data_IF_978921377621
#
_entry.id   IF_978921377621
#
_cell.length_a   1.000
_cell.length_b   1.000
_cell.length_c   1.000
_cell.angle_alpha   90.00
_cell.angle_beta   90.00
_cell.angle_gamma   90.00
#
_symmetry.space_group_name_H-M   'P 1'
#
loop_
_entity.id
_entity.type
_entity.pdbx_description
1 polymer ?
#
# COMPACT_ATOMS: atom_id res chain seq x y z
N UNK A 1 12.76 14.95 0.53
CA UNK A 1 14.07 14.61 -0.49
C UNK A 1 13.93 12.79 -0.43
N UNK A 2 13.89 12.41 -1.82
CA UNK A 2 13.22 11.22 -1.76
C UNK A 2 14.53 10.67 -2.01
N UNK A 3 15.14 9.56 -1.21
CA UNK A 3 16.04 8.48 -1.31
C UNK A 3 16.08 7.24 -2.29
N UNK A 4 14.08 6.78 -2.41
CA UNK A 4 14.27 5.48 -3.02
C UNK A 4 14.44 5.77 -4.53
N UNK A 5 14.12 7.29 -4.85
CA UNK A 5 14.37 7.22 -6.70
C UNK A 5 15.43 7.36 -7.10
N UNK A 6 16.84 7.64 -5.70
CA UNK A 6 18.37 7.79 -6.58
C UNK A 6 18.50 6.41 -7.09
N UNK A 7 18.84 6.68 -8.57
CA UNK A 7 19.88 5.87 -9.46
C UNK A 7 21.37 5.54 -8.52
N UNK A 8 21.07 4.52 -8.04
CA UNK A 8 22.33 3.41 -7.69
C UNK A 8 23.26 3.59 -8.66
N UNK A 9 24.60 2.82 -8.52
CA UNK A 9 25.53 2.76 -9.66
C UNK A 9 24.53 1.68 -10.72
N UNK A 10 25.10 1.67 -12.18
CA UNK A 10 24.40 0.90 -13.02
C UNK A 10 23.92 -0.45 -12.58
N UNK A 11 24.50 -1.34 -11.52
CA UNK A 11 24.71 -2.52 -11.26
C UNK A 11 23.93 -2.54 -9.55
N UNK A 12 23.33 -1.40 -8.98
CA UNK A 12 22.79 -1.33 -7.99
C UNK A 12 21.41 -1.56 -7.94
N UNK A 13 20.71 -2.02 -7.48
CA UNK A 13 19.16 -2.08 -6.57
C UNK A 13 19.20 -0.70 -6.05
N UNK A 14 17.59 -0.25 -6.58
CA UNK A 14 16.92 0.82 -5.49
C UNK A 14 16.58 0.40 -4.56
N UNK A 15 16.44 1.75 -3.29
CA UNK A 15 16.16 1.20 -2.19
C UNK A 15 14.67 -0.18 -2.18
N UNK A 16 13.79 0.49 -3.06
CA UNK A 16 12.66 -0.42 -3.05
C UNK A 16 12.94 -1.83 -3.67
N UNK A 17 14.03 -1.85 -4.70
CA UNK A 17 14.26 -3.10 -5.76
C UNK A 17 14.65 -4.03 -4.02
N UNK A 18 15.99 -3.34 -3.40
CA UNK A 18 16.37 -4.52 -2.21
C UNK A 18 15.28 -4.81 -1.25
N UNK A 19 14.24 -3.81 -0.74
CA UNK A 19 13.10 -4.45 -0.16
C UNK A 19 12.21 -5.79 -0.76
N UNK A 20 12.21 -5.48 -2.40
CA UNK A 20 11.51 -6.63 -2.97
C UNK A 20 12.22 -8.36 -3.16
N UNK A 21 13.59 -7.79 -2.80
CA UNK A 21 14.83 -8.36 -2.87
C UNK A 21 14.96 -9.65 -1.67
N UNK A 22 14.24 -8.85 -0.37
CA UNK A 22 14.26 -9.21 1.02
C UNK A 22 12.97 -9.70 1.13
N UNK A 23 11.78 -9.07 0.25
CA UNK A 23 10.60 -10.37 0.48
C UNK A 23 10.31 -11.09 -0.34
N UNK A 24 11.29 -11.55 -1.68
CA UNK A 24 11.62 -12.55 -2.02
C UNK A 24 12.29 -13.72 -1.97
N UNK A 25 13.43 -13.22 -0.63
CA UNK A 25 14.03 -14.32 0.43
C UNK A 25 13.37 -14.54 1.20
N UNK A 26 12.15 -13.34 1.84
CA UNK A 26 11.03 -14.17 2.99
C UNK A 26 10.32 -15.29 2.77
N UNK A 27 9.77 -15.05 0.92
CA UNK A 27 8.87 -15.43 0.93
C UNK A 27 9.61 -17.76 0.68
N UNK A 28 11.23 -17.35 0.15
CA UNK A 28 11.62 -18.41 0.12
C UNK A 28 11.58 -19.54 1.40
N UNK A 29 12.03 -18.91 2.48
CA UNK A 29 12.21 -19.09 3.80
C UNK A 29 11.19 -19.80 4.32
N UNK A 30 10.29 -18.99 4.85
CA UNK A 30 9.03 -18.97 5.29
C UNK A 30 8.05 -20.04 4.47
N UNK A 31 7.97 -20.34 2.91
CA UNK A 31 7.13 -21.09 2.00
C UNK A 31 7.59 -22.01 1.88
N UNK A 32 9.18 -22.58 1.37
CA UNK A 32 9.81 -23.26 1.47
C UNK A 32 10.66 -24.11 2.01
N UNK A 33 9.98 -25.52 2.88
CA UNK A 33 10.37 -26.24 3.74
C UNK A 33 11.85 -26.41 4.01
N UNK A 34 12.74 -26.19 2.72
CA UNK A 34 14.09 -26.67 2.86
C UNK A 34 15.25 -25.40 3.27
N UNK A 35 14.63 -24.20 3.11
CA UNK A 35 15.43 -23.21 3.93
C UNK A 35 14.88 -22.24 5.07
N UNK A 36 14.27 -23.26 5.94
CA UNK A 36 14.38 -22.60 7.12
C UNK A 36 15.41 -21.96 7.96
N UNK A 37 16.46 -22.76 7.83
CA UNK A 37 17.59 -22.81 8.36
C UNK A 37 18.32 -21.58 8.02
N UNK A 38 18.25 -20.61 7.37
CA UNK A 38 18.12 -19.27 7.17
C UNK A 38 16.95 -18.23 7.64
N UNK A 39 16.11 -18.38 8.86
CA UNK A 39 15.27 -17.38 9.15
C UNK A 39 16.24 -16.73 9.85
N UNK A 40 17.61 -17.06 10.65
CA UNK A 40 18.16 -16.66 11.80
C UNK A 40 18.96 -15.37 10.56
N UNK A 41 19.32 -15.49 9.36
CA UNK A 41 19.69 -14.79 8.58
C UNK A 41 19.03 -13.57 7.85
N UNK A 42 17.57 -14.27 7.59
CA UNK A 42 16.60 -13.28 6.59
C UNK A 42 16.59 -11.51 7.57
N UNK A 43 16.77 -11.65 8.77
CA UNK A 43 16.44 -10.27 9.51
C UNK A 43 15.35 -9.67 8.98
N UNK A 44 15.26 -7.76 8.87
CA UNK A 44 14.57 -7.64 8.61
C UNK A 44 14.71 -6.49 7.25
N UNK A 45 13.47 -6.30 6.28
CA UNK A 45 13.86 -5.37 5.31
C UNK A 45 14.37 -4.11 5.70
N UNK A 46 15.45 -3.52 4.38
CA UNK A 46 16.07 -2.42 4.74
C UNK A 46 15.32 -1.45 4.88
N UNK A 47 15.59 -0.20 6.20
CA UNK A 47 14.75 1.26 5.74
C UNK A 47 14.02 1.16 6.80
N UNK A 48 14.03 0.37 7.99
CA UNK A 48 12.81 0.48 8.93
C UNK A 48 13.09 1.71 9.85
N UNK A 49 11.83 2.85 9.29
CA UNK A 49 11.74 3.70 10.47
C UNK A 49 10.26 3.45 11.39
N UNK A 50 10.29 2.15 12.25
CA UNK A 50 9.27 1.95 12.67
C UNK A 50 9.04 3.09 13.83
N UNK A 51 7.42 3.27 13.51
CA UNK A 51 6.98 4.11 14.89
C UNK A 51 7.05 3.40 16.10
N UNK A 52 7.94 4.47 17.32
CA UNK A 52 7.58 3.54 18.62
C UNK A 52 6.40 2.70 19.12
N UNK A 53 6.14 1.83 19.32
CA UNK A 53 5.19 1.06 20.13
C UNK A 53 5.11 1.99 21.20
N UNK A 54 3.83 2.51 21.43
CA UNK A 54 3.10 3.46 22.68
C UNK A 54 1.35 3.02 22.80
N UNK A 55 1.31 2.76 24.22
CA UNK A 55 -0.19 2.64 24.35
C UNK A 55 -0.96 4.15 24.07
N UNK A 56 -2.35 4.12 23.62
CA UNK A 56 -2.70 4.93 23.86
C UNK A 56 -4.29 5.14 24.49
N UNK A 57 -4.62 6.28 25.58
CA UNK A 57 -5.92 6.17 25.71
C UNK A 57 -7.21 6.49 24.28
N UNK A 58 -8.09 5.41 24.48
CA UNK A 58 -9.16 5.70 23.44
C UNK A 58 -10.21 6.07 24.01
N UNK A 59 -11.31 7.03 23.85
CA UNK A 59 -12.12 7.41 24.45
C UNK A 59 -13.23 7.39 22.96
N UNK A 60 -14.31 6.30 23.24
CA UNK A 60 -15.06 6.44 22.14
C UNK A 60 -16.10 7.23 22.44
N UNK A 61 -16.56 7.72 21.07
CA UNK A 61 -17.74 8.93 20.91
C UNK A 61 -18.67 8.03 20.86
N UNK A 62 -19.84 8.85 21.51
CA UNK A 62 -21.48 8.04 21.43
C UNK A 62 -21.80 8.21 19.95
N UNK A 63 -22.99 7.24 20.01
CA UNK A 63 -23.75 7.36 18.84
C UNK A 63 -24.50 8.72 18.35
N UNK A 64 -24.45 8.95 17.36
CA UNK A 64 -25.40 9.79 16.40
C UNK A 64 -26.26 9.99 16.01
N UNK A 65 -27.52 10.26 15.86
CA UNK A 65 -28.53 9.99 15.10
C UNK A 65 -28.96 11.28 14.07
N UNK A 66 -27.40 11.53 13.26
CA UNK A 66 -27.69 12.52 12.15
C UNK A 66 -27.34 11.86 11.04
N UNK A 67 -27.97 12.51 9.59
CA UNK A 67 -28.31 11.87 8.88
C UNK A 67 -26.86 12.49 7.35
N UNK A 68 -26.09 11.59 6.95
CA UNK A 68 -24.98 12.03 6.24
C UNK A 68 -25.65 12.95 4.62
N UNK A 69 -26.43 12.59 4.61
CA UNK A 69 -26.98 12.93 3.20
C UNK A 69 -26.41 14.37 2.72
N UNK A 70 -26.30 15.47 3.20
CA UNK A 70 -26.11 16.86 3.10
C UNK A 70 -25.37 17.61 3.62
N UNK A 71 -24.60 18.31 3.22
CA UNK A 71 -23.41 19.32 3.83
C UNK A 71 -23.60 19.79 4.90
N UNK A 72 -25.36 20.06 5.37
CA UNK A 72 -25.18 20.37 6.90
C UNK A 72 -25.50 19.08 8.23
N UNK A 73 -25.54 18.04 7.87
CA UNK A 73 -25.50 17.11 8.23
C UNK A 73 -23.99 16.73 8.33
N UNK A 74 -23.05 16.50 7.53
CA UNK A 74 -21.47 16.76 7.53
C UNK A 74 -20.87 17.68 8.49
N UNK A 75 -21.25 18.99 8.66
CA UNK A 75 -20.87 19.64 9.34
C UNK A 75 -21.25 19.41 10.45
N UNK A 76 -22.83 19.42 11.20
CA UNK A 76 -23.47 18.50 12.87
C UNK A 76 -22.75 17.66 13.38
N UNK A 77 -22.00 16.55 12.32
CA UNK A 77 -21.05 15.49 12.74
C UNK A 77 -20.28 15.30 13.25
N UNK A 78 -19.21 16.56 12.77
CA UNK A 78 -18.17 16.87 13.03
C UNK A 78 -18.20 18.45 13.88
N UNK A 79 -19.14 19.14 14.56
CA UNK A 79 -19.50 19.86 15.53
C UNK A 79 -19.99 19.21 16.55
N UNK A 80 -20.71 18.00 16.50
CA UNK A 80 -20.96 16.85 17.63
C UNK A 80 -20.08 16.17 17.76
N UNK A 81 -18.88 15.72 16.97
CA UNK A 81 -18.15 15.01 17.40
C UNK A 81 -16.73 16.04 18.39
N UNK A 82 -16.39 17.33 18.13
CA UNK A 82 -15.48 18.09 18.42
C UNK A 82 -16.37 18.91 20.10
N UNK A 83 -17.63 18.79 19.92
CA UNK A 83 -18.69 19.45 21.49
C UNK A 83 -18.43 17.93 22.10
N UNK A 84 -18.46 16.72 21.68
CA UNK A 84 -18.00 15.19 22.72
C UNK A 84 -16.51 15.22 23.23
N UNK A 85 -15.39 15.83 22.09
CA UNK A 85 -14.06 16.21 22.58
C UNK A 85 -13.97 17.12 23.60
N UNK A 86 -15.09 17.90 23.99
CA UNK A 86 -14.99 19.23 24.76
C UNK A 86 -14.52 20.29 23.83
N UNK A 87 -14.85 20.54 22.75
CA UNK A 87 -14.27 21.44 21.51
C UNK A 87 -15.56 22.16 20.88
N UNK A 88 -16.70 22.21 22.14
CA UNK A 88 -18.13 22.80 21.72
C UNK A 88 -17.83 24.13 21.57
N UNK A 89 -19.21 24.68 20.99
CA UNK A 89 -19.38 26.51 20.81
C UNK A 89 -19.88 26.89 21.83
N UNK A 90 -19.87 28.16 21.89
CA UNK A 90 -20.27 29.24 23.25
C UNK A 90 -22.00 29.31 23.41
N UNK A 91 -22.73 28.82 22.35
CA UNK A 91 -24.19 28.87 22.50
C UNK A 91 -24.37 27.44 22.83
N UNK A 92 -23.75 26.33 22.94
CA UNK A 92 -24.65 24.96 23.52
C UNK A 92 -24.59 24.71 25.10
N UNK A 93 -25.37 24.25 24.94
CA UNK A 93 -25.83 24.23 26.35
C UNK A 93 -25.19 23.20 26.86
N UNK A 94 -24.77 24.15 28.47
CA UNK A 94 -23.98 23.71 29.27
C UNK A 94 -22.23 24.24 29.17
N UNK A 95 -21.95 25.02 27.83
CA UNK A 95 -20.87 25.71 27.26
C UNK A 95 -20.52 26.07 28.63
N UNK A 96 -18.97 26.03 28.85
CA UNK A 96 -18.32 26.88 30.21
C UNK A 96 -17.11 27.67 29.31
N UNK A 97 -17.67 28.96 29.18
CA UNK A 97 -16.87 30.39 28.72
C UNK A 97 -15.37 30.46 28.86
N UNK A 98 -14.98 29.73 30.57
CA UNK A 98 -13.78 29.79 30.82
C UNK A 98 -13.09 28.28 30.02
N UNK A 99 -13.77 27.65 29.44
CA UNK A 99 -12.89 26.57 28.90
C UNK A 99 -13.46 26.54 27.27
N UNK A 100 -13.38 27.89 26.66
CA UNK A 100 -13.12 28.24 25.27
C UNK A 100 -11.93 27.84 24.87
N UNK A 101 -11.59 27.60 24.08
CA UNK A 101 -10.17 27.36 23.36
C UNK A 101 -10.09 27.83 22.25
N UNK A 102 -9.21 28.34 22.16
CA UNK A 102 -8.46 29.43 20.62
C UNK A 102 -7.81 28.08 19.68
N UNK A 103 -8.35 27.59 18.91
CA UNK A 103 -8.00 26.62 17.99
C UNK A 103 -7.43 27.44 16.56
N UNK A 104 -6.81 28.40 16.24
CA UNK A 104 -5.86 29.21 15.50
C UNK A 104 -4.41 28.47 15.62
N UNK A 105 -3.95 28.29 16.84
CA UNK A 105 -2.55 27.54 16.66
C UNK A 105 -2.62 25.69 16.76
N UNK A 106 -3.91 25.33 16.91
CA UNK A 106 -4.16 23.83 16.77
C UNK A 106 -4.73 23.18 16.00
N UNK A 107 -3.90 21.75 16.11
CA UNK A 107 -4.45 20.93 15.00
C UNK A 107 -5.05 19.43 15.91
N UNK A 108 -6.35 19.19 15.03
CA UNK A 108 -6.70 17.81 14.76
C UNK A 108 -6.38 16.68 13.92
N UNK A 109 -6.08 15.60 14.25
CA UNK A 109 -5.80 14.85 13.11
C UNK A 109 -7.60 14.17 12.59
N UNK A 110 -7.53 14.01 11.87
CA UNK A 110 -8.83 13.41 11.03
C UNK A 110 -8.92 12.17 10.74
N UNK A 111 -8.85 10.41 11.28
CA UNK A 111 -8.44 9.33 10.36
C UNK A 111 -9.79 8.88 9.51
N UNK A 112 -9.52 8.36 8.45
CA UNK A 112 -10.49 8.14 8.14
C UNK A 112 -11.03 7.67 6.29
N UNK A 113 -12.06 6.95 6.07
CA UNK A 113 -12.12 6.74 4.40
C UNK A 113 -12.15 7.70 3.52
N UNK A 114 -12.30 7.15 2.23
CA UNK A 114 -12.70 8.40 1.42
C UNK A 114 -13.86 9.28 1.34
N UNK A 115 -14.74 9.04 2.15
CA UNK A 115 -16.05 9.52 2.30
C UNK A 115 -15.79 10.20 3.11
N UNK A 116 -14.92 10.17 4.52
CA UNK A 116 -14.65 10.95 5.68
C UNK A 116 -13.95 12.27 4.69
N UNK A 117 -12.77 11.96 4.09
CA UNK A 117 -12.30 13.11 3.35
C UNK A 117 -13.34 14.45 2.49
N UNK A 118 -13.98 13.14 1.60
CA UNK A 118 -15.48 14.22 1.12
C UNK A 118 -16.18 14.85 1.75
N UNK A 119 -16.68 14.32 2.68
CA UNK A 119 -16.94 15.26 4.02
C UNK A 119 -16.54 16.24 4.50
N UNK A 120 -15.28 16.05 4.86
CA UNK A 120 -14.60 16.87 5.14
C UNK A 120 -13.78 18.10 4.17
N UNK A 121 -13.83 17.45 3.71
CA UNK A 121 -13.54 19.00 2.20
C UNK A 121 -14.78 19.45 2.23
N UNK A 122 -16.00 19.80 2.23
CA UNK A 122 -17.59 19.65 1.63
C UNK A 122 -17.61 20.85 3.15
N UNK A 123 -17.54 20.58 3.75
CA UNK A 123 -17.17 21.23 5.25
C UNK A 123 -16.39 21.94 5.39
N UNK A 124 -14.93 22.15 4.67
CA UNK A 124 -14.16 23.41 4.56
C UNK A 124 -14.46 24.20 3.77
N UNK A 125 -15.44 23.85 2.00
CA UNK A 125 -15.87 24.61 1.46
C UNK A 125 -17.32 25.66 2.01
N UNK A 126 -17.68 25.06 2.64
CA UNK A 126 -19.12 25.74 3.07
C UNK A 126 -18.98 26.68 3.98
N UNK A 127 -17.53 26.72 4.92
CA UNK A 127 -17.56 27.38 6.16
C UNK A 127 -16.06 28.19 5.16
N UNK A 128 -15.84 28.10 3.94
CA UNK A 128 -14.57 28.73 4.04
C UNK A 128 -14.76 30.26 4.26
N UNK A 129 -15.86 30.98 4.41
CA UNK A 129 -16.31 32.64 4.27
C UNK A 129 -16.42 33.41 5.98
N UNK A 130 -16.12 32.20 6.96
CA UNK A 130 -16.54 32.48 7.99
C UNK A 130 -15.44 33.10 8.93
N UNK A 131 -15.18 34.03 10.03
CA UNK A 131 -14.53 34.38 10.12
C UNK A 131 -13.44 34.06 10.90
N UNK A 132 -13.70 33.39 11.78
CA UNK A 132 -12.64 32.54 13.07
C UNK A 132 -11.93 31.03 12.57
N UNK A 133 -11.06 30.79 12.55
CA UNK A 133 -10.43 29.35 12.20
C UNK A 133 -10.90 28.44 12.61
N UNK A 134 -11.80 28.55 14.07
CA UNK A 134 -12.66 27.67 14.25
C UNK A 134 -13.72 27.50 13.38
N UNK A 135 -14.89 28.12 13.31
CA UNK A 135 -16.12 28.43 12.41
C UNK A 135 -15.46 27.91 11.12
N UNK A 136 -14.46 28.04 10.81
CA UNK A 136 -13.72 27.67 9.26
C UNK A 136 -13.34 26.09 9.33
N UNK A 137 -13.67 25.58 10.51
CA UNK A 137 -12.55 24.11 10.92
C UNK A 137 -10.87 24.05 10.13
N UNK A 138 -10.56 25.00 10.03
CA UNK A 138 -8.97 25.05 9.52
C UNK A 138 -8.01 24.07 10.30
N UNK A 139 -8.37 23.87 11.44
CA UNK A 139 -7.51 23.08 11.91
C UNK A 139 -7.82 21.56 11.82
N UNK A 140 -8.64 21.19 11.18
CA UNK A 140 -8.70 20.19 11.02
C UNK A 140 -8.05 19.28 9.40
N UNK A 141 -6.87 18.51 10.21
CA UNK A 141 -6.40 18.17 9.11
C UNK A 141 -6.46 16.36 8.76
N UNK A 142 -7.35 16.06 7.28
CA UNK A 142 -7.31 14.69 7.16
C UNK A 142 -6.03 13.72 7.42
N UNK A 143 -6.40 12.19 7.60
CA UNK A 143 -4.93 11.50 7.25
C UNK A 143 -5.70 10.42 6.97
N UNK A 144 -5.11 9.59 5.62
CA UNK A 144 -5.86 8.37 5.16
C UNK A 144 -5.85 7.26 5.80
N UNK A 145 -6.55 7.08 6.14
CA UNK A 145 -6.84 5.59 6.96
C UNK A 145 -6.16 4.24 5.74
N UNK A 146 -4.98 4.01 6.68
CA UNK A 146 -4.04 2.86 5.53
C UNK A 146 -4.70 1.28 5.38
N UNK A 147 -5.96 1.10 6.41
CA UNK A 147 -6.44 0.08 6.09
C UNK A 147 -7.23 0.14 4.37
N UNK A 148 -8.08 1.42 4.25
CA UNK A 148 -8.87 1.66 3.30
C UNK A 148 -8.03 2.16 1.85
N UNK A 149 -6.64 2.18 2.38
CA UNK A 149 -5.60 2.60 1.58
C UNK A 149 -5.12 0.93 1.04
N UNK A 150 -4.79 0.52 1.29
CA UNK A 150 -4.61 -1.47 1.24
C UNK A 150 -5.84 -1.99 0.95
N UNK A 151 -7.09 -1.43 1.25
CA UNK A 151 -8.01 -1.93 0.75
C UNK A 151 -8.63 -1.68 -1.12
N UNK A 152 -8.12 -0.43 -1.54
CA UNK A 152 -7.94 0.58 -2.70
C UNK A 152 -6.86 -0.39 -3.60
N UNK A 153 -5.47 -0.36 -2.86
CA UNK A 153 -4.65 -1.06 -3.45
C UNK A 153 -4.71 -2.40 -4.22
N UNK A 154 -5.36 -3.28 -3.40
CA UNK A 154 -5.78 -4.95 -3.56
C UNK A 154 -7.24 -4.55 -4.68
N UNK A 155 -7.83 -3.42 -4.99
CA UNK A 155 -9.01 -3.66 -5.89
C UNK A 155 -8.44 -3.35 -6.84
N UNK A 156 -7.48 -2.43 -6.96
CA UNK A 156 -6.84 -2.17 -8.32
C UNK A 156 -6.11 -3.21 -8.74
N UNK A 157 -5.64 -4.05 -8.41
CA UNK A 157 -5.16 -5.47 -8.75
C UNK A 157 -6.13 -5.89 -9.24
N UNK A 158 -7.30 -5.90 -8.59
CA UNK A 158 -8.43 -6.87 -8.99
C UNK A 158 -8.59 -6.49 -10.81
N UNK A 159 -9.18 -4.86 -10.92
CA UNK A 159 -9.17 -4.45 -11.78
C UNK A 159 -8.02 -4.16 -13.34
N UNK A 160 -6.76 -4.69 -12.75
CA UNK A 160 -6.21 -4.85 -13.80
C UNK A 160 -5.38 -6.10 -14.40
N UNK A 161 -5.57 -7.47 -13.40
CA UNK A 161 -5.25 -8.64 -13.85
C UNK A 161 -6.62 -9.48 -13.67
N UNK A 162 -7.53 -9.49 -13.16
CA UNK A 162 -8.82 -10.54 -12.69
C UNK A 162 -10.45 -9.70 -13.43
N UNK A 163 -10.73 -8.52 -13.63
CA UNK A 163 -11.68 -8.03 -13.84
C UNK A 163 -11.57 -8.21 -15.70
N UNK A 164 -10.39 -8.00 -16.45
CA UNK A 164 -10.83 -8.17 -17.83
C UNK A 164 -10.53 -9.35 -18.62
N UNK A 165 -11.73 -9.54 -19.25
CA UNK A 165 -11.51 -10.86 -19.72
C UNK A 165 -10.95 -10.97 -20.64
N UNK A 166 -9.93 -10.21 -21.66
CA UNK A 166 -9.60 -9.97 -22.61
C UNK A 166 -7.91 -11.17 -21.97
N UNK A 167 -7.82 -11.11 -20.55
CA UNK A 167 -6.32 -11.73 -20.29
C UNK A 167 -6.79 -12.73 -19.46
N UNK A 168 -7.89 -13.78 -19.80
CA UNK A 168 -8.11 -14.93 -19.13
C UNK A 168 -7.61 -16.41 -20.33
N UNK A 169 -7.55 -16.18 -21.15
CA UNK A 169 -6.66 -16.78 -22.34
C UNK A 169 -5.22 -17.27 -22.24
N UNK A 170 -4.75 -16.08 -21.58
CA UNK A 170 -3.81 -16.36 -21.13
C UNK A 170 -2.90 -17.44 -19.71
N UNK A 171 -2.21 -18.80 -19.94
CA UNK A 171 -2.34 -19.39 -19.45
C UNK A 171 -1.42 -19.21 -17.84
N UNK A 172 -0.78 -17.86 -17.97
CA UNK A 172 -0.09 -17.54 -17.09
C UNK A 172 -0.91 -16.56 -15.93
N UNK A 173 -2.04 -15.95 -16.39
CA UNK A 173 -2.70 -15.09 -15.92
C UNK A 173 -3.21 -15.76 -14.33
N UNK A 174 -3.50 -13.96 -13.59
CA UNK A 174 -4.61 -14.25 -12.25
C UNK A 174 -5.38 -15.10 -12.45
N UNK A 175 -5.98 -15.26 -13.56
CA UNK A 175 -7.52 -16.10 -13.90
C UNK A 175 -7.09 -17.48 -13.89
N UNK A 176 -6.30 -17.51 -14.85
CA UNK A 176 -5.63 -19.28 -14.62
C UNK A 176 -5.21 -19.80 -13.12
N UNK A 177 -4.85 -18.84 -12.77
CA UNK A 177 -3.66 -19.25 -11.20
C UNK A 177 -5.33 -19.13 -9.93
N UNK A 178 -6.00 -18.53 -10.38
CA UNK A 178 -7.49 -18.60 -9.11
C UNK A 178 -7.77 -19.86 -9.28
N UNK A 179 -8.15 -20.22 -10.90
CA UNK A 179 -8.58 -21.55 -11.22
C UNK A 179 -7.97 -22.51 -10.55
N UNK A 180 -6.86 -22.49 -10.59
CA UNK A 180 -5.91 -23.65 -9.28
C UNK A 180 -6.33 -23.39 -8.23
N UNK A 181 -5.88 -21.96 -7.40
CA UNK A 181 -5.87 -21.95 -6.19
C UNK A 181 -7.47 -22.58 -5.41
N UNK A 182 -8.19 -21.64 -6.49
CA UNK A 182 -9.81 -21.56 -5.74
C UNK A 182 -10.69 -21.94 -6.84
N UNK A 183 -10.76 -23.33 -7.15
CA UNK A 183 -11.36 -23.79 -8.35
C UNK A 183 -13.27 -23.82 -8.32
N UNK A 184 -13.75 -23.58 -6.89
CA UNK A 184 -15.17 -23.86 -6.45
C UNK A 184 -15.55 -22.42 -6.50
N UNK A 185 -14.53 -21.10 -6.43
CA UNK A 185 -14.77 -19.62 -6.03
C UNK A 185 -14.53 -19.03 -7.38
N UNK A 186 -14.26 -19.48 -8.58
CA UNK A 186 -13.56 -18.43 -9.71
C UNK A 186 -14.77 -17.05 -10.13
N UNK A 187 -16.06 -17.52 -10.12
CA UNK A 187 -17.19 -16.79 -10.20
C UNK A 187 -17.47 -15.49 -8.87
N UNK A 188 -17.21 -15.97 -8.22
CA UNK A 188 -16.83 -14.92 -6.69
C UNK A 188 -15.81 -13.70 -7.08
N UNK A 189 -14.47 -14.62 -7.56
CA UNK A 189 -13.17 -13.94 -7.47
C UNK A 189 -13.36 -13.09 -9.08
N UNK A 190 -14.15 -13.13 -10.16
CA UNK A 190 -14.25 -12.29 -11.37
C UNK A 190 -14.89 -11.32 -11.25
N UNK A 191 -16.30 -11.42 -10.80
CA UNK A 191 -17.25 -10.97 -9.88
C UNK A 191 -16.68 -9.10 -9.05
N UNK A 192 -17.28 -9.39 -7.96
CA UNK A 192 -16.53 -8.73 -6.76
C UNK A 192 -16.02 -9.29 -5.42
N UNK A 193 -14.92 -9.66 -5.41
CA UNK A 193 -14.27 -10.64 -4.77
C UNK A 193 -14.22 -10.33 -3.18
N UNK A 194 -14.22 -9.26 -3.17
CA UNK A 194 -14.14 -8.31 -2.09
C UNK A 194 -12.60 -8.13 -1.35
N UNK A 195 -12.34 -7.38 -0.43
CA UNK A 195 -11.16 -7.06 0.01
C UNK A 195 -10.42 -8.24 0.71
N UNK A 196 -10.87 -9.33 1.23
CA UNK A 196 -10.19 -10.77 2.12
C UNK A 196 -9.79 -11.95 1.31
N UNK A 197 -10.89 -11.76 -0.43
CA UNK A 197 -10.16 -12.94 -0.90
C UNK A 197 -9.52 -12.47 -1.41
N UNK A 198 -9.66 -11.66 -2.55
CA UNK A 198 -8.12 -10.30 -3.01
C UNK A 198 -7.07 -10.55 -2.60
N UNK A 199 -6.88 -10.28 -1.05
CA UNK A 199 -5.77 -10.10 -0.36
C UNK A 199 -5.43 -11.29 -0.57
N UNK A 200 -5.82 -12.30 0.08
CA UNK A 200 -5.59 -13.88 -0.34
C UNK A 200 -4.80 -14.16 -1.41
N UNK A 201 -5.72 -14.22 -2.30
CA UNK A 201 -4.62 -14.51 -3.50
C UNK A 201 -3.81 -13.61 -4.23
N UNK A 202 -3.58 -12.31 -3.97
CA UNK A 202 -2.52 -11.84 -4.50
C UNK A 202 -0.97 -12.42 -3.59
N UNK A 203 -1.49 -12.51 -2.16
CA UNK A 203 -0.20 -13.31 -1.90
C UNK A 203 -0.04 -14.90 -1.87
N UNK A 204 -0.82 -15.43 -2.29
CA UNK A 204 -0.61 -16.95 -2.64
C UNK A 204 0.03 -17.00 -4.34
N UNK A 205 -1.20 -16.34 -5.06
CA UNK A 205 -0.37 -16.04 -6.10
C UNK A 205 1.28 -15.58 -6.15
N UNK A 206 1.50 -14.73 -5.63
CA UNK A 206 3.37 -14.05 -5.92
C UNK A 206 3.78 -15.03 -4.88
N UNK A 207 3.52 -15.98 -4.05
CA UNK A 207 4.45 -16.86 -3.17
C UNK A 207 5.03 -17.79 -4.27
N UNK A 208 3.87 -18.41 -4.98
CA UNK A 208 4.11 -19.68 -6.04
C UNK A 208 4.90 -18.88 -7.70
N UNK A 209 4.82 -17.67 -7.74
CA UNK A 209 5.33 -17.02 -8.82
C UNK A 209 6.71 -16.58 -8.78
N UNK A 210 6.95 -16.25 -7.32
CA UNK A 210 8.78 -16.13 -6.65
C UNK A 210 9.07 -16.99 -6.62
N UNK A 211 8.51 -18.45 -5.80
CA UNK A 211 8.99 -19.77 -5.58
C UNK A 211 9.63 -20.47 -7.11
N UNK A 212 8.79 -20.07 -8.09
CA UNK A 212 8.99 -20.51 -9.71
C UNK A 212 10.24 -19.40 -9.96
N UNK A 213 10.20 -18.39 -9.88
CA UNK A 213 11.70 -17.45 -10.12
C UNK A 213 12.37 -18.19 -9.66
N UNK A 214 12.77 -18.47 -8.30
CA UNK A 214 14.23 -19.44 -7.88
C UNK A 214 14.35 -20.86 -8.13
N UNK A 215 13.35 -21.53 -8.68
CA UNK A 215 13.24 -22.95 -9.55
C UNK A 215 14.38 -22.35 -10.61
N UNK A 216 13.36 -21.41 -11.45
CA UNK A 216 14.27 -21.08 -13.00
C UNK A 216 15.62 -20.20 -12.42
N UNK A 217 16.06 -19.29 -11.64
CA UNK A 217 16.87 -19.04 -11.55
C UNK A 217 18.35 -19.82 -10.39
N UNK A 218 17.59 -20.88 -10.00
CA UNK A 218 18.65 -22.06 -9.45
C UNK A 218 19.05 -23.13 -11.10
N UNK A 219 18.19 -23.30 -11.71
CA UNK A 219 18.56 -23.83 -13.13
C UNK A 219 19.21 -23.63 -13.86
N UNK A 220 18.93 -22.17 -14.12
CA UNK A 220 20.02 -21.19 -14.73
C UNK A 220 21.26 -21.65 -14.19
N UNK A 221 21.51 -21.23 -13.30
CA UNK A 221 23.02 -21.18 -12.68
C UNK A 221 23.61 -22.76 -12.52
N UNK A 222 22.68 -23.71 -12.31
CA UNK A 222 22.99 -25.23 -12.73
C UNK A 222 21.81 -25.68 -13.19
N UNK A 223 21.90 -26.60 -14.41
CA UNK A 223 20.95 -27.63 -15.14
C UNK A 223 20.39 -28.64 -14.52
N UNK A 224 21.25 -28.80 -13.13
CA UNK A 224 20.90 -30.17 -12.36
C UNK A 224 20.19 -29.73 -11.00
N UNK A 225 19.76 -28.24 -11.52
CA UNK A 225 18.87 -27.80 -10.20
C UNK A 225 17.65 -27.65 -10.51
N UNK A 226 17.15 -28.71 -11.07
CA UNK A 226 15.97 -28.47 -11.16
C UNK A 226 14.25 -28.48 -10.89
N UNK A 227 14.80 -28.49 -9.32
CA UNK A 227 13.55 -28.27 -8.05
C UNK A 227 14.69 -27.32 -6.83
N UNK A 228 13.57 -26.46 -6.24
CA UNK A 228 14.14 -26.23 -5.41
C UNK A 228 14.70 -27.19 -3.70
N UNK A 229 14.44 -28.39 -4.15
CA UNK A 229 15.09 -29.45 -2.68
C UNK A 229 16.14 -29.84 -3.85
N UNK A 230 16.36 -29.66 -5.03
CA UNK A 230 17.86 -29.90 -5.75
C UNK A 230 18.41 -29.12 -4.91
N UNK A 231 18.00 -27.57 -5.45
CA UNK A 231 18.80 -26.59 -5.23
C UNK A 231 19.11 -26.72 -3.89
N UNK A 232 18.42 -26.82 -2.78
CA UNK A 232 18.67 -26.59 -0.67
C UNK A 232 19.30 -28.10 -0.77
N UNK A 233 19.67 -29.24 -1.65
CA UNK A 233 20.69 -30.43 -1.08
C UNK A 233 21.94 -29.64 -1.83
N UNK A 234 22.40 -28.71 -2.64
CA UNK A 234 23.71 -27.81 -2.76
C UNK A 234 24.59 -27.61 -1.87
N UNK A 235 23.65 -27.21 -1.00
CA UNK A 235 23.78 -26.45 0.59
C UNK A 235 24.10 -24.66 0.01
N UNK A 236 23.33 -24.02 -0.75
CA UNK A 236 23.72 -22.45 -0.79
C UNK A 236 24.40 -22.01 -0.22
N UNK A 237 25.01 -21.35 -0.11
CA UNK A 237 25.53 -19.91 1.20
C UNK A 237 24.53 -19.20 1.22
N UNK A 238 24.37 -17.93 2.46
CA UNK A 238 23.12 -17.11 2.41
C UNK A 238 23.55 -15.75 1.37
N UNK A 239 25.04 -15.80 0.93
CA UNK A 239 25.30 -14.69 0.24
C UNK A 239 24.72 -15.00 -1.32
N UNK A 240 25.17 -16.89 -1.29
CA UNK A 240 24.36 -17.16 -2.53
C UNK A 240 22.70 -16.45 -2.76
N UNK A 241 22.19 -17.12 -1.95
CA UNK A 241 20.85 -16.23 -1.96
C UNK A 241 20.46 -14.96 -2.00
N UNK A 242 21.09 -14.02 -1.31
CA UNK A 242 20.93 -12.40 -1.45
C UNK A 242 21.33 -12.22 -2.87
N UNK A 243 22.29 -12.67 -3.49
CA UNK A 243 22.79 -12.95 -4.65
C UNK A 243 21.34 -13.10 -5.59
N UNK A 244 21.09 -14.26 -5.57
CA UNK A 244 20.18 -14.97 -6.38
C UNK A 244 18.73 -13.48 -6.00
N UNK A 245 18.69 -13.84 -5.35
CA UNK A 245 17.18 -12.91 -5.02
C UNK A 245 17.26 -11.64 -5.38
N UNK A 246 18.39 -11.04 -5.89
CA UNK A 246 18.40 -9.32 -6.16
C UNK A 246 18.24 -9.65 -8.25
N UNK A 247 19.05 -10.92 -8.50
CA UNK A 247 18.88 -11.64 -10.13
C UNK A 247 17.51 -11.82 -10.43
N UNK A 248 16.61 -11.98 -9.18
CA UNK A 248 15.18 -12.31 -9.59
C UNK A 248 14.40 -11.18 -9.62
N UNK A 249 15.00 -9.90 -9.36
CA UNK A 249 14.67 -8.67 -8.93
C UNK A 249 14.82 -8.19 -10.23
N UNK A 250 15.99 -7.94 -10.61
CA UNK A 250 16.51 -7.29 -12.13
C UNK A 250 15.60 -8.29 -13.41
N UNK A 251 15.58 -9.25 -13.45
CA UNK A 251 15.18 -10.38 -14.57
C UNK A 251 13.87 -10.15 -14.14
N UNK A 252 13.07 -10.97 -13.37
CA UNK A 252 11.39 -11.21 -13.36
C UNK A 252 10.53 -9.89 -12.64
N UNK A 253 10.55 -8.85 -11.95
CA UNK A 253 10.13 -7.80 -11.30
C UNK A 253 10.27 -6.67 -11.76
N UNK A 254 11.48 -6.11 -11.64
CA UNK A 254 11.90 -4.33 -12.03
C UNK A 254 12.28 -4.63 -13.83
N UNK A 255 12.21 -5.31 -14.14
CA UNK A 255 13.34 -5.21 -15.71
C UNK A 255 12.11 -4.20 -16.63
N UNK A 256 11.91 -3.07 -15.83
CA UNK A 256 10.94 -2.17 -16.95
C UNK A 256 11.97 -1.67 -18.06
N UNK A 257 13.12 -1.67 -17.82
CA UNK A 257 13.94 -1.25 -19.31
C UNK A 257 14.12 -1.82 -20.09
N UNK A 258 13.89 -3.18 -19.96
CA UNK A 258 14.12 -4.27 -20.74
C UNK A 258 12.25 -4.85 -21.18
N UNK A 259 11.30 -4.25 -20.68
CA UNK A 259 9.68 -4.14 -20.86
C UNK A 259 9.93 -3.11 -22.30
N UNK A 260 10.15 -1.71 -22.01
CA UNK A 260 10.55 -1.04 -23.28
C UNK A 260 11.14 -1.21 -24.45
N UNK A 261 12.09 -2.21 -24.40
CA UNK A 261 12.79 -2.57 -25.13
C UNK A 261 11.74 -4.03 -25.84
N UNK A 262 11.35 -4.63 -25.17
CA UNK A 262 10.52 -5.62 -25.46
C UNK A 262 9.19 -5.19 -26.17
N UNK A 263 8.71 -4.40 -25.95
CA UNK A 263 7.61 -3.54 -26.69
C UNK A 263 8.08 -2.86 -27.85
N UNK A 264 9.26 -2.48 -28.18
CA UNK A 264 9.78 -2.20 -29.43
C UNK A 264 9.83 -3.19 -30.48
N UNK A 265 9.87 -4.35 -29.88
CA UNK A 265 9.70 -5.52 -30.63
C UNK A 265 8.67 -5.72 -31.46
N UNK A 266 8.61 -6.33 -32.71
CA UNK A 266 7.28 -7.02 -33.53
C UNK A 266 6.49 -7.50 -32.95
N UNK A 267 5.08 -7.32 -32.87
CA UNK A 267 4.22 -8.27 -31.94
C UNK A 267 4.23 -9.67 -31.96
N UNK A 268 4.70 -10.21 -33.26
CA UNK A 268 4.98 -11.47 -33.35
C UNK A 268 6.71 -12.31 -32.61
N UNK A 269 7.29 -11.08 -31.80
CA UNK A 269 8.29 -11.39 -31.29
C UNK A 269 8.53 -10.96 -30.21
N UNK A 270 7.21 -10.43 -29.43
CA UNK A 270 7.02 -10.49 -27.84
C UNK A 270 6.67 -11.31 -27.29
N UNK A 271 7.01 -11.39 -26.09
CA UNK A 271 6.95 -12.57 -24.89
C UNK A 271 6.18 -12.14 -24.22
N UNK A 272 4.57 -11.57 -24.43
CA UNK A 272 3.62 -10.95 -23.37
C UNK A 272 3.03 -11.78 -22.34
N UNK A 273 3.48 -13.27 -22.24
CA UNK A 273 3.33 -14.37 -21.04
C UNK A 273 4.13 -13.37 -20.03
N UNK A 274 5.72 -13.84 -20.43
CA UNK A 274 6.40 -13.27 -19.35
C UNK A 274 6.71 -11.16 -19.67
N UNK A 275 6.29 -10.89 -19.72
CA UNK A 275 6.32 -9.37 -19.97
C UNK A 275 5.02 -8.66 -19.02
N UNK A 276 3.46 -9.81 -19.03
CA UNK A 276 2.46 -9.71 -17.88
C UNK A 276 2.88 -9.92 -16.79
N UNK A 277 3.66 -11.30 -16.61
CA UNK A 277 4.33 -11.82 -15.56
C UNK A 277 5.19 -10.74 -14.42
N UNK A 278 6.14 -10.36 -15.10
CA UNK A 278 6.83 -9.26 -14.89
C UNK A 278 6.31 -8.57 -14.49
N UNK A 279 5.38 -7.61 -14.98
CA UNK A 279 4.37 -6.63 -14.24
C UNK A 279 3.02 -6.88 -13.19
N UNK A 280 2.76 -8.23 -12.92
CA UNK A 280 1.78 -8.60 -11.76
C UNK A 280 2.94 -9.20 -11.10
N UNK A 281 4.22 -9.48 -11.35
CA UNK A 281 5.21 -9.98 -9.98
C UNK A 281 5.34 -8.28 -9.34
N UNK A 282 5.69 -7.47 -9.87
CA UNK A 282 6.28 -6.00 -9.67
C UNK A 282 5.11 -5.87 -8.96
N UNK A 283 3.92 -5.41 -9.25
CA UNK A 283 2.47 -4.79 -8.46
C UNK A 283 2.04 -5.62 -7.36
N UNK A 284 2.64 -7.26 -7.61
CA UNK A 284 2.23 -7.77 -6.31
C UNK A 284 3.78 -7.51 -5.23
N UNK A 285 4.44 -7.57 -5.37
CA UNK A 285 5.34 -7.52 -4.09
C UNK A 285 4.96 -5.39 -3.74
N UNK A 286 4.79 -5.31 -4.44
CA UNK A 286 4.45 -3.65 -3.96
C UNK A 286 3.36 -3.59 -3.19
N UNK A 287 2.68 -4.68 -3.28
CA UNK A 287 1.34 -5.01 -2.55
C UNK A 287 1.92 -5.51 -1.09
N UNK A 288 2.48 -6.70 -1.06
CA UNK A 288 2.89 -7.14 0.04
C UNK A 288 3.70 -6.64 0.73
N UNK A 289 4.46 -5.22 0.14
CA UNK A 289 5.76 -4.55 0.41
C UNK A 289 4.71 -3.82 1.67
N UNK A 290 3.82 -3.01 0.79
CA UNK A 290 2.64 -2.15 1.79
C UNK A 290 2.15 -2.84 2.78
N UNK A 291 1.92 -4.49 2.36
CA UNK A 291 1.08 -4.81 4.01
C UNK A 291 1.96 -5.04 4.89
N UNK A 292 3.15 -5.15 4.78
CA UNK A 292 4.68 -5.43 5.46
C UNK A 292 5.09 -4.42 6.57
N UNK A 293 4.76 -3.56 5.63
CA UNK A 293 5.49 -2.11 6.32
C UNK A 293 4.07 -1.45 6.96
N UNK A 294 2.93 -1.42 6.48
CA UNK A 294 2.03 -1.21 7.75
C UNK A 294 1.84 -1.39 8.71
N UNK A 295 1.88 -2.84 8.94
CA UNK A 295 1.99 -3.66 10.12
C UNK A 295 3.32 -3.87 10.98
N UNK A 296 4.38 -3.27 10.20
CA UNK A 296 5.37 -3.21 10.77
C UNK A 296 5.84 -1.55 11.41
N UNK A 297 4.56 -0.30 11.14
CA UNK A 297 4.39 0.77 11.42
C UNK A 297 5.71 1.39 10.53
N UNK A 298 6.47 1.03 9.39
CA UNK A 298 7.30 1.60 8.85
C UNK A 298 6.63 2.64 7.60
N UNK A 299 6.38 3.74 8.04
CA UNK A 299 5.74 4.96 7.76
C UNK A 299 6.79 5.48 6.33
N UNK A 300 8.26 5.53 6.87
CA UNK A 300 9.02 6.00 5.02
C UNK A 300 8.91 4.56 3.95
N UNK A 301 8.51 3.75 4.08
CA UNK A 301 8.20 2.36 2.95
C UNK A 301 6.56 2.50 2.74
N UNK A 302 5.41 2.88 3.86
CA UNK A 302 4.48 3.00 3.57
C UNK A 302 4.20 5.16 2.67
N UNK A 303 4.70 5.89 3.10
CA UNK A 303 4.79 7.09 2.12
C UNK A 303 5.33 6.60 0.68
N UNK A 304 6.75 6.05 0.78
CA UNK A 304 7.27 5.71 -0.43
C UNK A 304 6.04 4.47 -1.79
N UNK A 305 5.62 3.49 -1.22
CA UNK A 305 4.05 3.47 -1.72
C UNK A 305 3.40 3.81 -2.78
N UNK A 306 3.13 5.21 -2.32
CA UNK A 306 2.16 6.33 -2.54
C UNK A 306 2.33 6.16 -4.29
N UNK A 307 3.23 6.87 -4.70
CA UNK A 307 3.82 7.68 -5.91
C UNK A 307 3.17 6.38 -6.97
N UNK A 308 4.07 5.37 -6.68
CA UNK A 308 3.30 4.23 -7.78
C UNK A 308 2.48 3.67 -7.69
N UNK A 309 1.31 3.80 -6.44
CA UNK A 309 -0.15 3.58 -6.23
C UNK A 309 -0.69 4.37 -7.02
N UNK A 310 -0.51 5.55 -7.25
CA UNK A 310 -1.43 7.20 -7.78
C UNK A 310 -1.39 7.00 -9.23
N UNK A 311 -0.10 6.08 -9.86
CA UNK A 311 -0.15 5.79 -10.95
C UNK A 311 -1.30 4.39 -11.82
N UNK A 312 -1.11 3.33 -10.51
CA UNK A 312 -2.15 2.71 -10.75
C UNK A 312 -3.55 2.76 -10.50
N UNK A 313 -3.76 3.51 -9.45
CA UNK A 313 -5.36 4.11 -9.32
C UNK A 313 -5.75 4.89 -10.74
N UNK A 314 -4.83 6.04 -11.45
CA UNK A 314 -5.52 6.22 -12.26
C UNK A 314 -5.28 5.52 -13.62
N UNK A 315 -4.56 4.33 -13.53
CA UNK A 315 -4.88 3.76 -14.54
C UNK A 315 -6.19 2.81 -14.62
N UNK A 316 -6.66 2.34 -13.22
CA UNK A 316 -7.58 1.52 -12.57
C UNK A 316 -9.22 1.82 -12.93
N UNK A 317 -8.96 3.43 -12.97
CA UNK A 317 -10.41 3.95 -12.50
C UNK A 317 -10.14 4.85 -11.60
N UNK A 318 -9.77 4.11 -10.42
CA UNK A 318 -9.87 4.71 -9.16
C UNK A 318 -9.22 6.04 -8.69
N UNK A 319 -9.64 7.40 -9.71
CA UNK A 319 -9.66 8.47 -10.29
C UNK A 319 -9.60 9.50 -8.37
N UNK A 320 -10.90 9.11 -7.28
CA UNK A 320 -10.48 9.68 -6.42
C UNK A 320 -9.61 9.76 -5.17
N UNK A 321 -9.03 7.89 -5.31
CA UNK A 321 -7.92 7.73 -4.68
C UNK A 321 -6.74 8.11 -4.96
N UNK A 322 -6.58 8.58 -6.39
CA UNK A 322 -5.34 8.47 -6.75
C UNK A 322 -5.21 10.52 -6.98
N UNK A 323 -6.45 11.60 -6.48
CA UNK A 323 -6.58 12.88 -6.45
C UNK A 323 -6.02 13.04 -5.44
N UNK A 324 -6.45 12.19 -3.68
CA UNK A 324 -6.73 12.26 -3.03
C UNK A 324 -5.01 12.34 -1.98
N UNK A 325 -4.46 10.86 -2.52
CA UNK A 325 -3.16 10.70 -2.29
C UNK A 325 -2.09 11.87 -2.62
N UNK A 326 -2.83 11.58 -4.60
CA UNK A 326 -1.49 13.23 -5.10
C UNK A 326 -1.59 14.30 -3.87
N UNK A 327 -3.10 14.62 -3.66
CA UNK A 327 -2.99 15.99 -2.58
C UNK A 327 -2.44 15.90 -1.20
N UNK A 328 -1.97 14.68 -0.65
CA UNK A 328 -1.58 14.19 0.47
C UNK A 328 -0.23 14.18 0.55
N UNK A 329 0.50 13.69 -0.34
CA UNK A 329 1.96 13.80 -0.70
C UNK A 329 2.42 14.97 -1.09
N UNK A 330 1.42 15.99 -1.92
CA UNK A 330 1.71 17.49 -2.20
C UNK A 330 1.63 18.03 -0.51
N UNK A 331 0.77 18.05 0.11
CA UNK A 331 0.85 18.67 1.30
C UNK A 331 2.22 18.17 2.07
N UNK A 332 2.10 16.95 2.49
CA UNK A 332 3.09 16.09 3.46
C UNK A 332 4.79 16.71 2.91
N UNK A 333 5.23 16.98 1.58
CA UNK A 333 6.17 17.50 0.81
C UNK A 333 6.61 19.10 0.74
N UNK A 334 5.51 19.67 0.65
CA UNK A 334 5.54 21.09 0.52
C UNK A 334 4.51 22.23 1.07
N UNK A 335 3.63 21.56 1.60
CA UNK A 335 2.22 22.59 2.25
C UNK A 335 2.64 22.22 3.92
N UNK A 336 2.84 21.51 4.46
CA UNK A 336 2.74 21.43 5.58
C UNK A 336 4.18 22.16 6.41
N UNK A 337 4.49 22.47 7.46
CA UNK A 337 5.88 22.79 8.20
C UNK A 337 6.16 21.31 9.22
N UNK A 338 7.48 21.56 8.69
CA UNK A 338 7.81 20.33 9.57
C UNK A 338 7.54 19.70 10.31
N UNK A 339 7.15 20.32 11.70
CA UNK A 339 6.22 20.23 13.24
C UNK A 339 5.04 19.28 12.63
N UNK A 340 4.22 19.57 11.62
CA UNK A 340 3.20 18.96 11.29
C UNK A 340 3.61 17.67 10.68
N UNK A 341 4.58 17.82 9.48
CA UNK A 341 4.93 16.44 8.70
C UNK A 341 5.24 15.41 9.67
N UNK A 342 5.89 15.70 11.08
CA UNK A 342 6.30 14.58 11.92
C UNK A 342 5.35 14.19 12.75
N UNK A 343 4.45 15.03 13.52
CA UNK A 343 3.80 14.22 14.02
C UNK A 343 2.82 13.22 12.97
N UNK A 344 2.11 13.51 11.57
CA UNK A 344 1.60 13.08 10.45
C UNK A 344 1.93 11.95 10.54
N UNK A 345 3.65 11.66 10.53
CA UNK A 345 4.23 10.55 10.53
C UNK A 345 4.25 9.88 11.55
N UNK A 346 3.89 10.04 13.00
CA UNK A 346 3.95 9.65 13.68
C UNK A 346 2.80 8.59 14.53
N UNK A 347 1.54 9.43 13.74
CA UNK A 347 -0.05 8.90 13.77
C UNK A 347 -0.37 8.31 12.86
N UNK A 348 0.45 7.57 11.88
CA UNK A 348 0.47 6.48 11.10
C UNK A 348 0.20 5.50 11.94
N UNK A 349 0.04 5.26 12.87
CA UNK A 349 -0.54 3.84 13.43
C UNK A 349 -1.85 2.94 12.93
N UNK A 350 -1.45 2.05 12.94
CA UNK A 350 -2.19 0.27 12.97
C UNK A 350 -3.08 0.20 14.08
N UNK A 351 -4.51 0.61 14.32
CA UNK A 351 -4.78 -0.50 15.35
C UNK A 351 -5.38 -1.58 14.87
#
# INVERSE_FOLDING_TARGET
MDTYTKQPHPNALSPQQEVFAWHICDILVHREQYFGNFIAELGEPSGVNEILVHKTEQVPCHTMNIKLTKYNGNIEVMEELLRQGGLGDAGDVGFDMSCEVDMSEHVILVHGDLLTKEHLNSVHKSRSIEETPKNRFQYLIFLPGLFHYKMACVDALFHTYLQPKGGWDDENSLYQHVGILHPDKIGKMTSKPGFQRMHEVVHHNLWAAMLDCWRVEAQNQNQAWTTLELFAKAKPSWDTIIQMSRAIVCKYVAHLDGLDKAHSKPAGNQDKRFENQVLQNHDGLLYVDLCQAINAGDIRRVEASFLPWIYIFKATGKHKYATHMMKFLINMNYNYPTAIQEVVKKTFSVT
#
